data_IF_917744922562
#
_entry.id   IF_917744922562
#
_cell.length_a   1.000
_cell.length_b   1.000
_cell.length_c   1.000
_cell.angle_alpha   90.00
_cell.angle_beta   90.00
_cell.angle_gamma   90.00
#
_symmetry.space_group_name_H-M   'P 1'
#
loop_
_entity.id
_entity.type
_entity.pdbx_description
1 polymer ?
#
# COMPACT_ATOMS: atom_id res chain seq x y z
N UNK A 1 -16.47 -0.84 -1.67
CA UNK A 1 -17.58 -1.09 -2.46
C UNK A 1 -18.38 -1.91 -1.72
N UNK A 2 -19.28 -1.57 -0.27
CA UNK A 2 -19.40 -2.65 0.63
C UNK A 2 -20.36 -3.82 0.38
N UNK A 3 -20.89 -3.50 -0.88
CA UNK A 3 -21.80 -4.68 -1.29
C UNK A 3 -20.80 -5.87 -1.82
N UNK A 4 -19.89 -5.30 -2.00
CA UNK A 4 -19.24 -6.34 -2.59
C UNK A 4 -18.36 -7.04 -1.59
N UNK A 5 -17.61 -5.96 -0.79
CA UNK A 5 -16.69 -6.79 0.15
C UNK A 5 -17.77 -7.22 0.96
N UNK A 6 -18.54 -7.37 1.76
CA UNK A 6 -19.36 -8.12 3.01
C UNK A 6 -19.66 -9.40 1.94
N UNK A 7 -19.93 -10.06 1.04
CA UNK A 7 -20.37 -11.03 0.76
C UNK A 7 -18.96 -11.80 0.65
N UNK A 8 -17.87 -11.52 0.19
CA UNK A 8 -16.42 -11.79 -0.46
C UNK A 8 -15.83 -12.22 1.49
N UNK A 9 -16.07 -10.96 2.19
CA UNK A 9 -15.77 -11.23 3.58
C UNK A 9 -16.40 -12.47 4.46
N UNK A 10 -17.59 -13.04 4.04
CA UNK A 10 -18.26 -13.92 4.46
C UNK A 10 -17.88 -15.28 4.04
N UNK A 11 -17.79 -15.22 2.27
CA UNK A 11 -16.78 -16.05 1.29
C UNK A 11 -15.53 -16.56 2.16
N UNK A 12 -14.76 -15.79 2.45
CA UNK A 12 -13.46 -15.94 3.35
C UNK A 12 -13.25 -16.39 4.39
N UNK A 13 -14.17 -15.90 5.60
CA UNK A 13 -14.63 -16.46 6.80
C UNK A 13 -15.19 -18.38 6.78
N UNK A 14 -15.96 -18.50 5.97
CA UNK A 14 -16.32 -19.70 5.53
C UNK A 14 -14.95 -21.00 5.43
N UNK A 15 -14.35 -20.20 4.76
CA UNK A 15 -13.11 -20.91 4.75
C UNK A 15 -11.89 -21.12 5.31
N UNK A 16 -12.18 -20.55 6.67
CA UNK A 16 -11.27 -20.78 7.65
C UNK A 16 -11.76 -21.49 8.80
N UNK A 17 -10.53 -22.25 9.17
CA UNK A 17 -10.85 -23.04 10.77
C UNK A 17 -10.21 -21.86 11.90
N UNK A 18 -9.57 -20.92 11.90
CA UNK A 18 -8.66 -20.09 12.88
C UNK A 18 -9.28 -18.57 12.03
N UNK A 19 -10.25 -17.91 13.81
CA UNK A 19 -10.54 -16.62 13.43
C UNK A 19 -9.74 -15.95 14.58
N UNK A 20 -8.80 -15.23 13.53
CA UNK A 20 -7.92 -14.06 14.55
C UNK A 20 -7.92 -12.65 13.51
N UNK A 21 -7.98 -11.71 14.19
CA UNK A 21 -8.39 -10.23 14.14
C UNK A 21 -7.66 -9.69 13.14
N UNK A 22 -6.13 -9.70 13.73
CA UNK A 22 -5.06 -9.37 12.68
C UNK A 22 -5.59 -10.09 11.13
N UNK A 23 -5.56 -11.65 10.92
CA UNK A 23 -5.10 -11.97 9.53
C UNK A 23 -6.84 -11.45 9.16
N UNK A 24 -7.87 -11.48 9.49
CA UNK A 24 -9.02 -10.65 9.44
C UNK A 24 -9.21 -9.01 8.36
N UNK A 25 -8.35 -8.47 9.80
CA UNK A 25 -7.78 -7.22 9.29
C UNK A 25 -6.88 -6.77 8.00
N UNK A 26 -5.92 -7.70 7.84
CA UNK A 26 -5.44 -7.91 6.59
C UNK A 26 -5.87 -8.23 5.38
N UNK A 27 -6.32 -9.04 5.13
CA UNK A 27 -7.48 -9.58 4.25
C UNK A 27 -8.65 -8.01 3.73
N UNK A 28 -9.17 -7.46 5.05
CA UNK A 28 -9.81 -6.67 4.28
C UNK A 28 -9.20 -5.64 3.48
N UNK A 29 -8.09 -5.03 4.27
CA UNK A 29 -7.11 -4.31 4.01
C UNK A 29 -6.61 -4.61 2.17
N UNK A 30 -6.47 -5.88 2.05
CA UNK A 30 -6.24 -5.77 0.81
C UNK A 30 -6.99 -5.77 -0.36
N UNK A 31 -8.42 -6.99 0.25
CA UNK A 31 -9.63 -6.54 -0.85
C UNK A 31 -10.59 -5.33 -0.94
N UNK A 32 -10.30 -4.27 -0.05
CA UNK A 32 -10.83 -2.70 0.15
C UNK A 32 -10.67 -1.95 -0.61
N UNK A 33 -9.17 -2.42 -1.71
CA UNK A 33 -9.19 -1.79 -3.49
C UNK A 33 -10.20 -0.84 -3.88
N UNK A 34 -10.12 0.61 -2.90
CA UNK A 34 -10.55 1.38 -3.68
C UNK A 34 -10.14 1.39 -5.01
N UNK A 35 -10.58 1.68 -6.39
CA UNK A 35 -10.33 2.58 -7.47
C UNK A 35 -9.52 3.44 -7.29
N UNK A 36 -8.36 3.51 -7.42
CA UNK A 36 -7.90 4.94 -6.63
C UNK A 36 -7.61 5.41 -8.05
N UNK A 37 -8.10 7.12 -8.07
CA UNK A 37 -8.27 7.50 -9.40
C UNK A 37 -6.61 8.59 -8.98
N UNK A 38 -6.25 9.46 -10.22
CA UNK A 38 -4.95 10.09 -9.93
C UNK A 38 -5.24 10.62 -8.86
N UNK A 39 -4.22 10.49 -7.79
CA UNK A 39 -3.58 10.90 -6.79
C UNK A 39 -3.17 12.38 -6.49
N UNK A 40 -3.83 13.13 -5.72
CA UNK A 40 -3.56 14.72 -5.66
C UNK A 40 -2.36 14.64 -4.48
N UNK A 41 -1.54 15.54 -4.76
CA UNK A 41 -0.18 15.80 -3.69
C UNK A 41 -0.45 16.12 -2.67
N UNK A 42 -1.97 16.74 -1.95
CA UNK A 42 -2.56 16.86 -0.75
C UNK A 42 -2.55 15.14 -0.17
N UNK A 43 -3.18 14.26 -0.58
CA UNK A 43 -3.52 12.59 -0.06
C UNK A 43 -2.34 12.11 -0.07
N UNK A 44 -1.16 12.07 -1.21
CA UNK A 44 0.01 11.63 -0.97
C UNK A 44 0.90 11.98 0.38
N UNK A 45 1.02 13.36 0.89
CA UNK A 45 1.45 13.74 2.02
C UNK A 45 0.32 13.41 2.99
N UNK A 46 -0.51 13.25 2.97
CA UNK A 46 -1.08 12.99 3.89
C UNK A 46 -1.31 11.14 4.92
N UNK A 47 -1.06 10.35 3.76
CA UNK A 47 -1.14 9.18 3.24
C UNK A 47 0.23 8.82 4.18
N UNK A 48 1.57 9.50 3.74
CA UNK A 48 3.02 9.32 3.73
C UNK A 48 3.03 9.23 5.21
N UNK A 49 2.48 10.23 5.99
CA UNK A 49 2.55 11.16 7.57
C UNK A 49 1.80 10.12 8.28
N UNK A 50 0.71 9.42 7.49
CA UNK A 50 0.10 8.66 8.58
C UNK A 50 0.88 7.29 8.57
N UNK A 51 1.38 7.07 7.42
CA UNK A 51 2.23 5.65 7.47
C UNK A 51 3.45 5.98 8.11
N UNK A 52 4.03 7.09 8.36
CA UNK A 52 5.27 7.44 9.02
C UNK A 52 5.09 6.87 10.86
N UNK A 53 4.02 7.50 10.94
CA UNK A 53 3.11 7.04 12.53
C UNK A 53 2.97 5.78 12.88
N UNK A 54 1.63 5.40 11.72
CA UNK A 54 1.21 3.99 11.82
C UNK A 54 2.51 2.88 11.99
N UNK A 55 3.15 3.05 10.91
CA UNK A 55 3.88 1.77 10.40
C UNK A 55 5.56 2.45 10.07
N UNK A 56 6.29 2.43 11.48
CA UNK A 56 7.53 2.93 11.31
C UNK A 56 8.40 1.58 10.81
N UNK A 57 8.39 0.82 10.94
CA UNK A 57 8.77 -0.29 10.02
C UNK A 57 8.74 -0.19 8.69
N UNK A 58 8.00 0.18 8.28
CA UNK A 58 7.57 0.33 6.92
C UNK A 58 8.89 1.64 6.05
N UNK A 59 8.99 2.63 7.17
CA UNK A 59 10.09 3.73 6.62
C UNK A 59 11.51 3.09 6.83
N UNK A 60 11.90 2.81 7.72
CA UNK A 60 13.01 2.08 8.17
C UNK A 60 13.70 0.64 6.92
N UNK A 61 12.57 0.00 7.07
CA UNK A 61 13.12 -1.15 5.48
C UNK A 61 11.76 -1.37 5.08
N UNK A 62 11.73 -0.32 4.05
CA UNK A 62 10.44 -0.35 2.95
C UNK A 62 10.84 -1.80 2.05
N UNK A 63 9.50 -2.90 1.76
CA UNK A 63 9.92 -3.64 0.95
C UNK A 63 10.16 -3.11 -0.58
N UNK A 64 10.52 -3.35 -1.62
CA UNK A 64 11.01 -3.05 -2.92
C UNK A 64 9.23 -3.23 -3.96
N UNK A 65 8.32 -3.85 -3.39
CA UNK A 65 6.78 -3.07 -4.05
C UNK A 65 6.16 -1.46 -3.63
N UNK A 66 6.80 -0.35 -2.36
CA UNK A 66 6.79 0.50 -1.63
C UNK A 66 7.42 1.75 -2.28
N UNK A 67 8.72 1.21 -2.34
CA UNK A 67 9.31 2.21 -2.62
C UNK A 67 10.56 2.09 -3.04
N UNK A 68 10.98 2.45 -4.48
CA UNK A 68 12.07 2.20 -5.53
C UNK A 68 12.63 3.30 -5.76
N UNK A 69 14.49 2.84 -5.68
CA UNK A 69 15.20 4.29 -5.78
C UNK A 69 15.04 4.41 -7.83
N UNK A 70 14.74 5.69 -7.70
CA UNK A 70 15.16 6.53 -8.71
C UNK A 70 16.68 6.54 -9.56
N UNK A 71 17.31 6.21 -10.02
CA UNK A 71 19.05 6.23 -10.76
C UNK A 71 18.75 7.53 -11.23
N UNK A 72 19.78 8.46 -10.76
CA UNK A 72 19.68 10.19 -11.78
C UNK A 72 21.43 9.77 -12.22
N UNK A 73 22.26 8.57 -12.02
CA UNK A 73 23.23 8.69 -12.65
C UNK A 73 23.51 8.80 -14.15
N UNK A 74 22.69 8.20 -14.32
CA UNK A 74 22.45 7.82 -16.10
C UNK A 74 22.20 9.19 -16.61
N UNK A 75 20.99 9.60 -16.18
CA UNK A 75 20.79 11.51 -16.44
C UNK A 75 22.17 12.20 -16.17
N UNK A 76 22.88 12.25 -15.83
CA UNK A 76 23.96 13.00 -14.61
C UNK A 76 24.84 12.87 -15.98
N UNK A 77 25.62 11.65 -16.24
CA UNK A 77 26.54 11.62 -17.05
C UNK A 77 25.87 11.72 -18.05
N UNK A 78 24.63 12.10 -19.00
CA UNK A 78 24.11 12.13 -20.21
C UNK A 78 24.62 13.48 -20.68
N UNK A 79 24.14 14.46 -19.50
CA UNK A 79 24.40 16.04 -19.84
C UNK A 79 26.37 16.74 -19.58
N UNK A 80 26.83 15.77 -18.75
CA UNK A 80 27.95 16.24 -18.83
C UNK A 80 28.96 15.37 -20.26
N UNK A 81 28.37 14.95 -21.03
CA UNK A 81 29.03 14.55 -22.69
C UNK A 81 28.11 15.29 -23.48
N UNK A 82 27.34 15.96 -23.48
CA UNK A 82 26.89 17.37 -24.15
C UNK A 82 27.94 18.54 -24.16
#
# INVERSE_FOLDING_TARGET
NLQILIPELIGYLAQQTVFEAGNIAQWIARNLMSEHPQWSMAQAITLLADVERLCPQLVKAPPGGLLQPVDLHSVMNALKHE
#
